data_IF_050947378512
#
_entry.id   IF_050947378512
#
_cell.length_a   1.000
_cell.length_b   1.000
_cell.length_c   1.000
_cell.angle_alpha   90.00
_cell.angle_beta   90.00
_cell.angle_gamma   90.00
#
_symmetry.space_group_name_H-M   'P 1'
#
loop_
_entity.id
_entity.type
_entity.pdbx_description
1 polymer ?
#
# COMPACT_ATOMS: atom_id res chain seq x y z
N UNK A 1 -10.34 6.46 -1.47
CA UNK A 1 -9.68 7.14 -0.74
C UNK A 1 -10.31 6.92 0.53
N UNK A 2 -10.07 5.41 0.85
CA UNK A 2 -11.52 5.38 1.86
C UNK A 2 -10.42 4.88 3.14
N UNK A 3 -9.75 4.35 3.49
CA UNK A 3 -8.40 3.96 4.72
C UNK A 3 -7.18 5.04 4.65
N UNK A 4 -6.25 5.19 3.69
CA UNK A 4 -5.32 6.53 4.02
C UNK A 4 -5.11 7.63 4.48
N UNK A 5 -6.73 8.06 4.01
CA UNK A 5 -6.68 9.40 4.49
C UNK A 5 -6.84 10.20 3.21
N UNK A 6 -7.38 11.67 3.27
CA UNK A 6 -7.27 12.18 2.13
C UNK A 6 -5.96 12.73 1.34
N UNK A 7 -5.88 12.52 0.01
CA UNK A 7 -4.46 12.26 -0.69
C UNK A 7 -3.36 11.50 -0.38
N UNK A 8 -4.02 10.44 0.15
CA UNK A 8 -2.85 9.61 1.21
C UNK A 8 -2.08 9.62 2.00
N UNK A 9 -2.65 10.85 2.80
CA UNK A 9 -1.70 11.38 4.00
C UNK A 9 -1.72 10.38 5.05
N UNK A 10 -2.71 9.66 5.30
CA UNK A 10 -2.91 8.81 6.46
C UNK A 10 -3.60 8.85 7.36
N UNK A 11 -3.83 8.11 8.45
CA UNK A 11 -4.58 8.91 9.69
C UNK A 11 -5.40 7.46 10.64
N UNK A 12 -5.23 7.77 11.83
CA UNK A 12 -5.89 6.93 12.78
C UNK A 12 -4.84 5.02 13.07
N UNK A 13 -4.88 4.86 12.12
CA UNK A 13 -4.51 2.93 11.97
C UNK A 13 -4.09 2.86 10.86
N UNK A 14 -4.04 3.97 9.86
CA UNK A 14 -3.84 4.19 8.32
C UNK A 14 -2.27 4.46 7.94
N UNK A 15 -1.34 4.40 7.87
CA UNK A 15 0.07 4.63 7.51
C UNK A 15 -0.40 5.58 5.92
N UNK A 16 0.48 6.94 6.63
CA UNK A 16 0.80 7.93 4.76
C UNK A 16 1.21 7.04 3.43
N UNK A 17 0.67 7.11 2.71
CA UNK A 17 1.63 6.51 1.32
C UNK A 17 2.20 7.31 0.66
N UNK A 18 1.45 8.70 0.52
CA UNK A 18 1.89 9.66 -0.45
C UNK A 18 3.16 10.10 -0.44
N UNK A 19 4.56 10.15 -1.43
CA UNK A 19 5.74 10.79 -0.90
C UNK A 19 6.55 9.53 -0.52
N UNK A 20 6.26 8.41 -0.52
CA UNK A 20 6.58 6.68 0.13
C UNK A 20 7.28 6.63 -1.18
N UNK A 21 9.04 5.98 -0.77
CA UNK A 21 9.42 5.34 -1.87
C UNK A 21 8.40 4.52 -2.69
N UNK A 22 9.07 4.61 -3.77
CA UNK A 22 8.13 3.07 -5.01
C UNK A 22 8.72 1.72 -4.50
N UNK A 23 10.09 1.82 -4.29
CA UNK A 23 10.33 0.71 -3.98
C UNK A 23 9.56 -0.12 -2.73
N UNK A 24 9.71 0.88 -2.00
CA UNK A 24 9.14 0.19 -0.47
C UNK A 24 7.65 -0.09 -0.46
N UNK A 25 6.70 0.67 -1.30
CA UNK A 25 5.35 0.77 -1.73
C UNK A 25 5.39 -0.88 -1.97
N UNK A 26 6.49 -0.89 -3.31
CA UNK A 26 6.12 -1.89 -3.90
C UNK A 26 6.24 -3.59 -2.96
N UNK A 27 7.66 -3.40 -2.55
CA UNK A 27 8.31 -4.40 -1.37
C UNK A 27 6.87 -4.72 -0.16
N UNK A 28 6.41 -3.67 0.03
CA UNK A 28 5.40 -4.06 1.18
C UNK A 28 3.92 -4.77 0.31
N UNK A 29 3.72 -3.90 -0.47
CA UNK A 29 2.74 -4.64 -1.15
C UNK A 29 2.85 -6.32 -1.73
N UNK A 30 3.83 -6.81 -2.52
CA UNK A 30 4.44 -7.96 -2.70
C UNK A 30 4.54 -8.83 -1.25
N UNK A 31 5.22 -7.97 -0.13
CA UNK A 31 5.20 -8.86 1.22
C UNK A 31 4.04 -9.57 1.80
N UNK A 32 3.15 -8.57 0.97
CA UNK A 32 1.12 -8.85 1.82
C UNK A 32 0.87 -10.47 0.56
N UNK A 33 0.88 -10.19 -0.79
CA UNK A 33 0.99 -10.90 -1.25
C UNK A 33 1.34 -12.35 -0.98
N UNK A 34 2.86 -12.54 -0.32
CA UNK A 34 3.55 -13.48 -0.09
C UNK A 34 3.39 -14.03 1.32
N UNK A 35 2.51 -13.40 2.02
CA UNK A 35 1.85 -13.63 3.31
C UNK A 35 2.98 -13.72 4.67
N UNK A 36 4.21 -12.89 4.01
CA UNK A 36 5.67 -12.71 4.75
C UNK A 36 5.27 -11.41 5.44
N UNK A 37 4.45 -10.26 5.38
CA UNK A 37 3.92 -9.40 5.95
C UNK A 37 2.66 -9.47 6.59
N UNK A 38 2.92 -9.33 8.59
CA UNK A 38 1.73 -9.15 9.03
C UNK A 38 1.26 -7.82 9.86
N UNK A 39 -0.12 -7.86 10.51
CA UNK A 39 -0.18 -6.81 11.43
C UNK A 39 -1.35 -5.94 10.94
N UNK A 40 -1.45 -5.86 10.04
CA UNK A 40 -2.44 -5.26 9.34
C UNK A 40 -3.72 -5.35 10.22
N UNK A 41 -4.66 -4.67 10.24
CA UNK A 41 -6.04 -4.50 10.53
C UNK A 41 -7.11 -5.45 9.96
N UNK A 42 -7.20 -6.63 10.33
CA UNK A 42 -7.37 -7.60 10.37
C UNK A 42 -7.53 -7.90 9.30
N UNK A 43 -6.22 -8.29 8.51
CA UNK A 43 -5.66 -8.69 7.35
C UNK A 43 -6.43 -7.68 5.81
N UNK A 44 -6.59 -6.42 6.37
CA UNK A 44 -7.61 -5.89 5.57
C UNK A 44 -6.21 -5.40 4.27
N UNK A 45 -5.20 -4.94 4.50
CA UNK A 45 -4.21 -4.32 3.44
C UNK A 45 -3.71 -6.28 2.84
N UNK A 46 -3.40 -7.27 3.53
CA UNK A 46 -3.64 -8.64 2.68
C UNK A 46 -4.65 -8.84 1.91
N UNK A 47 -5.74 -8.68 2.06
CA UNK A 47 -7.22 -8.60 1.26
C UNK A 47 -6.71 -7.71 0.03
N UNK A 48 -6.40 -6.45 0.34
CA UNK A 48 -6.32 -5.45 -0.72
C UNK A 48 -4.97 -5.65 -1.90
N UNK A 49 -3.87 -6.22 -1.15
CA UNK A 49 -2.75 -6.58 -2.20
C UNK A 49 -2.87 -7.92 -2.80
N UNK A 50 -3.83 -8.67 -2.25
CA UNK A 50 -3.87 -10.24 -3.00
C UNK A 50 -4.61 -10.20 -4.76
N UNK A 51 -5.56 -8.73 -5.01
CA UNK A 51 -6.21 -8.38 -5.79
C UNK A 51 -5.46 -7.76 -6.65
N UNK A 52 -4.03 -7.15 -6.69
CA UNK A 52 -3.54 -6.73 -7.81
C UNK A 52 -2.53 -7.50 -8.20
N UNK A 53 -2.59 -7.23 -9.69
CA UNK A 53 -1.70 -7.94 -10.25
C UNK A 53 -0.56 -7.17 -10.28
N UNK A 54 0.79 -7.49 -10.56
CA UNK A 54 1.95 -7.18 -10.43
C UNK A 54 2.02 -5.93 -11.41
N UNK A 55 1.73 -5.41 -12.65
CA UNK A 55 1.42 -4.34 -13.56
C UNK A 55 0.66 -3.08 -12.08
N UNK A 56 -0.36 -3.53 -11.71
CA UNK A 56 -0.88 -2.80 -11.01
C UNK A 56 -0.11 -2.27 -9.42
N UNK A 57 0.67 -3.17 -8.86
CA UNK A 57 2.01 -2.89 -7.62
C UNK A 57 2.74 -2.03 -8.24
N UNK A 58 3.17 -2.24 -9.38
CA UNK A 58 4.11 -0.91 -9.99
C UNK A 58 3.61 0.49 -10.06
N UNK A 59 2.07 0.22 -10.68
CA UNK A 59 1.62 1.31 -11.42
C UNK A 59 1.15 2.32 -9.78
N UNK A 60 0.55 1.37 -8.87
CA UNK A 60 0.57 1.53 -7.46
C UNK A 60 1.76 2.42 -6.70
N UNK A 61 2.70 1.71 -6.66
CA UNK A 61 3.95 1.98 -5.81
C UNK A 61 4.42 3.54 -6.85
N UNK A 62 4.28 3.62 -8.08
CA UNK A 62 5.40 4.77 -8.61
C UNK A 62 4.10 6.49 -8.49
N UNK A 63 2.61 5.72 -8.64
CA UNK A 63 1.83 6.43 -8.26
C UNK A 63 2.18 7.24 -7.09
N UNK A 64 1.68 6.39 -6.00
CA UNK A 64 2.21 7.26 -4.28
C UNK A 64 3.22 7.49 -3.77
N UNK A 65 4.75 7.36 -4.86
CA UNK A 65 5.83 8.27 -5.05
C UNK A 65 5.47 9.35 -5.01
N UNK A 66 5.09 9.89 -6.36
CA UNK A 66 4.92 11.05 -6.94
C UNK A 66 3.58 11.93 -6.58
N UNK A 67 2.61 11.30 -5.18
CA UNK A 67 1.66 11.94 -4.89
C UNK A 67 2.10 12.93 -3.85
N UNK A 68 1.86 13.92 -3.53
CA UNK A 68 2.17 15.05 -3.00
C UNK A 68 1.18 15.77 -1.86
#
# INVERSE_FOLDING_TARGET
MTCHGPSALGGGLFPRLAGQQASYIKTQLLAWQAGTRKGDVDGMMASVANKLTAAEVDALANYFANLK
#
